data_IF_099315866535
#
_entry.id   IF_099315866535
#
_cell.length_a   1.000
_cell.length_b   1.000
_cell.length_c   1.000
_cell.angle_alpha   90.00
_cell.angle_beta   90.00
_cell.angle_gamma   90.00
#
_symmetry.space_group_name_H-M   'P 1'
#
loop_
_entity.id
_entity.type
_entity.pdbx_description
1 polymer ?
#
# COMPACT_ATOMS: atom_id res chain seq x y z
N UNK A 1 -3.21 8.56 16.36
CA UNK A 1 -3.02 6.78 15.65
C UNK A 1 -4.00 6.86 14.82
N UNK A 2 -3.11 6.20 13.66
CA UNK A 2 -3.58 5.93 12.33
C UNK A 2 -4.90 5.03 12.47
N UNK A 3 -5.83 5.34 11.51
CA UNK A 3 -7.36 4.26 11.65
C UNK A 3 -7.45 3.69 10.76
N UNK A 4 -6.54 2.69 10.51
CA UNK A 4 -6.45 1.44 9.79
C UNK A 4 -6.95 -0.12 10.28
N UNK A 5 -7.89 -0.51 9.43
CA UNK A 5 -8.55 -1.36 9.88
C UNK A 5 -8.70 -2.66 8.05
N UNK A 6 -7.66 -3.25 8.44
CA UNK A 6 -7.49 -4.54 7.87
C UNK A 6 -7.95 -5.71 7.58
N UNK A 7 -8.86 -5.89 7.24
CA UNK A 7 -10.29 -7.32 7.39
C UNK A 7 -9.71 -8.62 6.34
N UNK A 8 -9.02 -7.92 5.67
CA UNK A 8 -9.10 -9.24 4.47
C UNK A 8 -7.47 -8.78 3.60
N UNK A 9 -7.38 -9.48 2.51
CA UNK A 9 -6.52 -9.43 1.98
C UNK A 9 -6.98 -8.70 0.50
N UNK A 10 -7.63 -8.09 0.62
CA UNK A 10 -8.46 -7.80 -0.50
C UNK A 10 -8.95 -6.10 -0.60
N UNK A 11 -10.39 -5.60 -0.77
CA UNK A 11 -10.79 -4.23 -0.59
C UNK A 11 -10.52 -3.45 0.79
N UNK A 12 -9.80 -4.25 1.58
CA UNK A 12 -8.86 -3.34 3.07
C UNK A 12 -7.94 -2.86 2.34
N UNK A 13 -6.87 -3.48 1.41
CA UNK A 13 -5.89 -2.82 0.78
C UNK A 13 -6.22 -1.82 -0.74
N UNK A 14 -6.96 -1.99 -1.41
CA UNK A 14 -7.58 -0.84 -2.42
C UNK A 14 -7.01 0.45 -2.12
N UNK A 15 -7.43 1.05 -1.03
CA UNK A 15 -6.89 2.78 -1.08
C UNK A 15 -5.58 2.85 -0.73
N UNK A 16 -5.04 1.70 -0.65
CA UNK A 16 -3.19 2.36 -0.78
C UNK A 16 -2.75 2.37 0.57
N UNK A 17 -3.44 2.72 1.57
CA UNK A 17 -3.07 3.29 3.02
C UNK A 17 -2.31 2.39 3.94
N UNK A 18 -2.96 1.22 3.57
CA UNK A 18 -2.32 -0.24 4.19
C UNK A 18 -0.88 -0.57 4.34
N UNK A 19 -0.59 -0.56 2.52
CA UNK A 19 0.76 -0.32 1.62
C UNK A 19 2.00 0.88 2.23
N UNK A 20 1.07 2.03 2.20
CA UNK A 20 2.00 3.11 2.95
C UNK A 20 2.18 2.80 4.41
N UNK A 21 1.42 2.34 5.50
CA UNK A 21 1.76 2.02 6.84
C UNK A 21 2.62 1.47 7.04
N UNK A 22 2.99 0.32 6.04
CA UNK A 22 3.84 -1.04 6.16
C UNK A 22 5.33 0.24 5.92
N UNK A 23 4.93 0.82 5.07
CA UNK A 23 6.74 1.07 4.26
C UNK A 23 6.55 2.27 5.89
N UNK A 24 5.83 3.08 6.19
CA UNK A 24 6.07 4.17 7.36
C UNK A 24 6.58 3.12 8.84
N UNK A 25 6.20 1.52 8.51
CA UNK A 25 6.52 1.26 10.08
C UNK A 25 7.67 0.54 10.29
N UNK A 26 8.42 0.08 8.95
CA UNK A 26 9.51 0.28 8.50
C UNK A 26 10.50 1.42 8.37
N UNK A 27 10.36 2.22 7.99
CA UNK A 27 11.07 3.41 8.25
C UNK A 27 9.92 4.75 8.24
N UNK A 28 9.91 5.35 9.26
CA UNK A 28 8.81 6.46 9.20
C UNK A 28 9.14 7.91 8.40
N UNK A 29 10.42 8.12 8.46
CA UNK A 29 10.84 9.05 7.04
C UNK A 29 10.55 8.91 5.92
N UNK A 30 10.39 7.81 5.67
CA UNK A 30 9.91 7.54 3.91
C UNK A 30 8.40 7.84 3.68
N UNK A 31 7.39 8.38 4.32
CA UNK A 31 6.33 8.37 4.40
C UNK A 31 5.59 9.05 5.70
N UNK A 32 5.10 10.33 5.20
CA UNK A 32 3.96 11.06 5.94
C UNK A 32 2.46 10.65 6.07
N UNK A 33 2.06 9.81 6.92
CA UNK A 33 1.17 9.31 7.03
C UNK A 33 -0.29 10.19 6.79
N UNK A 34 -0.12 11.30 7.88
CA UNK A 34 -0.94 12.47 7.08
C UNK A 34 -1.62 12.59 5.92
N UNK A 35 -0.07 12.72 4.98
CA UNK A 35 -0.66 13.10 3.54
C UNK A 35 -1.03 11.77 2.27
N UNK A 36 -0.83 10.63 3.18
CA UNK A 36 -1.60 9.63 2.30
C UNK A 36 -3.22 9.41 2.67
N UNK A 37 -3.22 10.26 3.57
CA UNK A 37 -5.20 10.21 3.85
C UNK A 37 -5.50 11.59 2.95
N UNK A 38 -4.80 12.02 2.10
CA UNK A 38 -5.66 13.19 1.31
C UNK A 38 -5.18 12.83 -0.56
N UNK A 39 -4.64 11.36 -0.71
CA UNK A 39 -4.28 10.95 -1.88
C UNK A 39 -5.33 10.43 -2.48
N UNK A 40 -5.28 9.77 -3.18
CA UNK A 40 -6.36 8.72 -4.19
C UNK A 40 -5.61 7.72 -3.72
N UNK A 41 -6.59 6.69 -4.17
CA UNK A 41 -6.41 5.26 -4.06
C UNK A 41 -5.01 4.87 -4.97
N UNK A 42 -4.94 5.06 -5.78
CA UNK A 42 -4.14 5.52 -7.15
C UNK A 42 -2.74 5.53 -6.86
N UNK A 43 -2.25 7.23 -6.31
CA UNK A 43 -1.20 7.53 -5.84
C UNK A 43 -0.96 7.39 -4.85
N UNK A 44 -1.67 6.44 -3.85
CA UNK A 44 -1.34 5.89 -2.63
C UNK A 44 -0.81 4.69 -3.15
N UNK A 45 -1.19 3.78 -4.11
CA UNK A 45 -0.72 2.98 -4.48
C UNK A 45 0.70 3.01 -5.11
N UNK A 46 0.58 3.61 -6.37
CA UNK A 46 1.80 3.71 -6.92
C UNK A 46 3.47 4.30 -5.82
N UNK A 47 2.55 5.00 -4.94
CA UNK A 47 3.69 6.00 -4.06
C UNK A 47 4.39 4.96 -3.24
N UNK A 48 3.78 3.92 -2.53
CA UNK A 48 4.15 2.84 -1.46
C UNK A 48 4.79 1.91 -2.31
N UNK A 49 4.47 1.64 -3.55
CA UNK A 49 5.60 0.77 -4.37
C UNK A 49 6.24 1.27 -4.45
N UNK A 50 6.72 2.23 -5.08
CA UNK A 50 7.58 3.01 -5.63
C UNK A 50 8.32 3.31 -4.26
N UNK A 51 8.36 3.76 -3.23
CA UNK A 51 9.61 3.89 -2.10
C UNK A 51 9.56 2.43 -1.76
N UNK A 52 8.62 1.57 -1.44
CA UNK A 52 9.32 0.27 -1.17
C UNK A 52 10.08 -0.20 -2.09
N UNK A 53 10.05 -0.31 -3.85
CA UNK A 53 11.52 -0.51 -4.00
C UNK A 53 12.70 0.65 -4.49
N UNK A 54 12.72 1.56 -4.44
CA UNK A 54 13.98 2.46 -4.23
C UNK A 54 14.32 2.75 -3.02
N UNK A 55 13.73 2.57 -1.91
CA UNK A 55 13.89 2.83 -0.41
C UNK A 55 14.91 1.76 0.22
N UNK A 56 13.77 0.28 -0.10
CA UNK A 56 13.66 -0.84 0.96
C UNK A 56 14.29 -2.41 -0.14
N UNK A 57 13.99 -1.91 -1.35
CA UNK A 57 14.44 -3.02 -2.35
C UNK A 57 13.45 -3.96 -2.61
N UNK A 58 12.15 -3.90 -2.00
CA UNK A 58 10.97 -4.42 -2.06
C UNK A 58 10.83 -4.56 -3.60
N UNK A 59 10.82 -5.67 -4.57
CA UNK A 59 10.15 -5.53 -5.76
C UNK A 59 8.79 -5.41 -6.31
N UNK A 60 8.53 -4.72 -6.71
CA UNK A 60 7.59 -3.92 -7.56
C UNK A 60 6.39 -5.17 -8.19
N UNK A 61 5.77 -6.37 -7.97
CA UNK A 61 4.87 -7.14 -8.57
C UNK A 61 3.31 -6.78 -8.52
N UNK A 62 3.16 -5.78 -8.23
CA UNK A 62 1.52 -5.38 -7.70
C UNK A 62 1.45 -4.35 -9.29
N UNK A 63 0.55 -4.00 -9.40
CA UNK A 63 0.58 -2.69 -10.54
C UNK A 63 -0.90 -2.16 -10.03
N UNK A 64 -0.87 -0.50 -9.63
CA UNK A 64 -2.12 0.07 -8.77
C UNK A 64 -3.48 -0.15 -9.53
N UNK A 65 -3.02 -0.59 -11.11
CA UNK A 65 -4.44 -0.89 -11.68
C UNK A 65 -5.43 -1.79 -11.14
N UNK A 66 -4.20 -2.95 -11.25
CA UNK A 66 -4.78 -4.42 -10.14
C UNK A 66 -5.40 -4.56 -9.25
N UNK A 67 -5.02 -3.41 -8.22
CA UNK A 67 -5.13 -3.32 -7.03
C UNK A 67 -6.40 -2.47 -6.76
N UNK A 68 -6.08 -1.20 -7.43
CA UNK A 68 -7.63 -0.22 -7.17
C UNK A 68 -8.91 -0.28 -8.31
N UNK A 69 -9.18 -2.03 -7.56
CA UNK A 69 -10.83 -2.05 -8.03
C UNK A 69 -11.26 -2.81 -6.79
N UNK A 70 -12.43 -3.05 -7.48
CA UNK A 70 -13.40 -3.37 -6.16
C UNK A 70 -13.25 -4.82 -5.79
N UNK A 71 -12.89 -5.88 -6.23
CA UNK A 71 -12.48 -6.84 -5.69
C UNK A 71 -10.84 -7.26 -6.07
N UNK A 72 -9.72 -6.77 -5.98
CA UNK A 72 -7.81 -6.99 -5.93
C UNK A 72 -8.22 -8.62 -5.60
N UNK A 73 -6.78 -9.02 -6.21
CA UNK A 73 -6.42 -10.48 -5.84
C UNK A 73 -6.19 -10.54 -5.02
N UNK A 74 -6.68 -11.35 -3.74
CA UNK A 74 -5.72 -12.11 -2.71
C UNK A 74 -4.95 -12.40 -2.45
N UNK A 75 -4.07 -13.19 -3.44
CA UNK A 75 -3.35 -14.04 -3.52
C UNK A 75 -1.65 -12.94 -3.46
N UNK A 76 -2.43 -12.96 -4.68
CA UNK A 76 -1.02 -11.31 -5.38
C UNK A 76 -0.95 -10.37 -3.90
N UNK A 77 -1.89 -9.90 -3.26
CA UNK A 77 -1.67 -9.25 -2.18
C UNK A 77 -0.91 -9.70 -1.06
N UNK A 78 -1.57 -10.77 -0.43
CA UNK A 78 -0.70 -11.88 0.13
C UNK A 78 0.62 -12.17 0.23
N UNK A 79 0.85 -12.60 -1.31
CA UNK A 79 2.39 -12.32 -2.17
C UNK A 79 3.32 -11.55 -1.94
N UNK A 80 2.60 -10.19 -2.09
CA UNK A 80 3.50 -8.79 -1.91
C UNK A 80 3.65 -8.64 -0.42
N UNK A 81 2.77 -8.86 0.63
CA UNK A 81 2.92 -8.89 2.44
C UNK A 81 3.88 -9.36 2.81
N UNK A 82 3.73 -10.71 2.44
CA UNK A 82 4.01 -12.09 3.17
C UNK A 82 5.96 -11.69 3.70
#
# INVERSE_FOLDING_TARGET
KLNIDIKDFGPSWRDGVAFNAIVHSIDPRLVDMRDVERRSNRENLQRAFTVAEEKLGIPKILDPEDVDVERPDEKSIMTYVA
#
